data_IF_374231820071
#
_entry.id   IF_374231820071
#
_cell.length_a   1.000
_cell.length_b   1.000
_cell.length_c   1.000
_cell.angle_alpha   90.00
_cell.angle_beta   90.00
_cell.angle_gamma   90.00
#
_symmetry.space_group_name_H-M   'P 1'
#
loop_
_entity.id
_entity.type
_entity.pdbx_description
1 polymer ?
#
# COMPACT_ATOMS: atom_id res chain seq x y z
N UNK A 1 -6.28 23.79 8.91
CA UNK A 1 -5.69 23.08 9.36
C UNK A 1 -5.88 21.85 8.01
N UNK A 2 -5.94 21.74 6.79
CA UNK A 2 -6.60 21.15 5.33
C UNK A 2 -5.70 19.74 6.15
N UNK A 3 -6.74 18.55 5.60
CA UNK A 3 -5.69 17.60 5.70
C UNK A 3 -4.98 17.27 4.34
N UNK A 4 -3.47 17.35 4.91
CA UNK A 4 -2.31 17.34 3.86
C UNK A 4 -1.75 16.46 2.87
N UNK A 5 -2.45 15.18 3.06
CA UNK A 5 -2.92 14.32 1.93
C UNK A 5 -3.45 14.25 1.24
N UNK A 6 -4.26 15.24 1.07
CA UNK A 6 -5.94 15.44 -0.05
C UNK A 6 -5.05 16.50 -0.39
N UNK A 7 -4.31 17.64 0.37
CA UNK A 7 -4.29 18.90 -0.56
C UNK A 7 -2.59 18.44 -1.68
N UNK A 8 -1.86 16.92 -0.97
CA UNK A 8 -0.98 16.40 -1.71
C UNK A 8 -0.94 15.53 -2.97
N UNK A 9 -2.61 15.33 -3.01
CA UNK A 9 -3.01 14.71 -4.17
C UNK A 9 -2.27 13.33 -4.64
N UNK A 10 -1.56 13.26 -3.70
CA UNK A 10 -1.43 11.38 -3.72
C UNK A 10 -2.28 10.72 -3.80
N UNK A 11 -3.13 10.71 -3.03
CA UNK A 11 -4.74 10.01 -2.48
C UNK A 11 -5.21 9.60 -3.33
N UNK A 12 -5.52 10.31 -4.68
CA UNK A 12 -6.46 10.39 -5.89
C UNK A 12 -5.59 9.13 -6.72
N UNK A 13 -4.39 8.74 -6.29
CA UNK A 13 -3.79 7.66 -7.32
C UNK A 13 -3.64 6.50 -6.72
N UNK A 14 -4.12 6.11 -5.88
CA UNK A 14 -4.36 5.02 -4.93
C UNK A 14 -5.50 4.57 -4.68
N UNK A 15 -5.79 2.81 -4.76
CA UNK A 15 -7.24 2.47 -4.18
C UNK A 15 -7.58 2.77 -2.69
N UNK A 16 -8.68 3.39 -2.99
CA UNK A 16 -9.05 4.00 -0.92
C UNK A 16 -8.46 5.27 -0.71
N UNK A 17 -7.80 5.72 -1.07
CA UNK A 17 -6.56 6.66 -0.59
C UNK A 17 -5.95 6.57 0.78
N UNK A 18 -5.36 4.87 0.22
CA UNK A 18 -4.70 4.54 1.20
C UNK A 18 -3.12 3.98 0.71
N UNK A 19 -2.77 4.87 1.46
CA UNK A 19 -1.27 5.25 1.32
C UNK A 19 -0.22 4.13 2.72
N UNK A 20 0.14 3.05 2.92
CA UNK A 20 0.38 2.58 4.07
C UNK A 20 1.78 3.40 4.42
N UNK A 21 2.58 3.53 3.45
CA UNK A 21 3.66 4.01 4.26
C UNK A 21 4.05 5.45 4.33
N UNK A 22 2.52 6.28 4.00
CA UNK A 22 2.65 7.84 4.66
C UNK A 22 2.97 8.11 5.79
N UNK A 23 3.84 8.71 6.10
CA UNK A 23 3.69 9.47 7.45
C UNK A 23 2.26 9.52 8.30
N UNK A 24 1.49 10.02 7.39
CA UNK A 24 0.63 10.56 8.07
C UNK A 24 -0.46 9.40 7.84
N UNK A 25 -0.68 8.26 7.56
CA UNK A 25 -1.38 7.05 7.74
C UNK A 25 -1.16 6.22 8.65
N UNK A 26 -0.07 5.94 8.58
CA UNK A 26 0.90 5.01 9.74
C UNK A 26 0.29 5.14 10.92
N UNK A 27 0.04 6.39 11.54
CA UNK A 27 -0.29 6.14 13.00
C UNK A 27 -1.61 5.68 13.13
N UNK A 28 -2.04 5.70 12.16
CA UNK A 28 -3.98 5.33 12.11
C UNK A 28 -3.97 3.58 11.52
N UNK A 29 -2.80 2.84 11.12
CA UNK A 29 -3.11 0.95 11.59
C UNK A 29 -2.79 0.71 12.35
N UNK A 30 -4.46 -0.29 12.68
CA UNK A 30 -3.64 -0.87 14.11
C UNK A 30 -3.12 -2.13 13.95
N UNK A 31 -3.71 -2.63 12.61
CA UNK A 31 -2.78 -4.16 12.48
C UNK A 31 -2.74 -4.61 10.45
N UNK A 32 -1.32 -5.11 10.48
CA UNK A 32 -1.54 -5.82 9.15
C UNK A 32 -1.94 -6.76 9.21
N UNK A 33 -2.66 -7.36 8.63
CA UNK A 33 -2.39 -9.11 8.40
C UNK A 33 -2.16 -9.50 7.15
N UNK A 34 -1.20 -10.35 6.70
CA UNK A 34 -0.49 -10.61 5.75
C UNK A 34 0.84 -10.11 5.86
N UNK A 35 1.08 -9.74 4.13
CA UNK A 35 2.29 -8.24 4.00
C UNK A 35 2.15 -7.49 3.68
N UNK A 36 2.62 -6.16 4.21
CA UNK A 36 3.27 -5.11 3.76
C UNK A 36 3.22 -4.68 2.41
N UNK A 37 3.78 -5.68 1.66
CA UNK A 37 4.23 -5.36 -0.11
C UNK A 37 2.74 -5.68 -0.88
N UNK A 38 2.01 -6.79 0.14
CA UNK A 38 1.01 -7.18 -1.16
C UNK A 38 -0.40 -5.77 -0.63
N UNK A 39 -0.50 -5.19 0.11
CA UNK A 39 -1.15 -4.04 0.32
C UNK A 39 -0.56 -3.17 -0.10
N UNK A 40 0.79 -3.21 -0.39
CA UNK A 40 0.92 -2.28 -1.19
C UNK A 40 1.31 -2.16 -2.95
N UNK A 41 0.43 -3.42 -3.21
CA UNK A 41 0.00 -3.75 -4.91
C UNK A 41 1.05 -4.51 -5.31
N UNK A 42 2.19 -5.31 -4.45
CA UNK A 42 2.65 -6.09 -5.25
C UNK A 42 3.33 -7.53 -4.29
N UNK A 43 2.66 -8.86 -4.17
CA UNK A 43 3.55 -9.71 -3.25
C UNK A 43 4.53 -10.29 -4.03
N UNK A 44 5.81 -9.76 -3.24
CA UNK A 44 6.43 -10.31 -4.08
C UNK A 44 6.67 -12.47 -4.26
N UNK A 45 6.35 -12.67 -2.94
CA UNK A 45 6.05 -14.52 -2.64
C UNK A 45 5.44 -14.76 -4.16
N UNK A 46 4.10 -14.04 -4.32
CA UNK A 46 3.30 -14.81 -5.50
C UNK A 46 3.93 -14.24 -6.80
N UNK A 47 4.62 -13.08 -7.14
CA UNK A 47 5.15 -12.62 -7.94
C UNK A 47 6.16 -14.09 -8.06
N UNK A 48 7.07 -14.06 -7.25
CA UNK A 48 8.16 -15.24 -7.59
C UNK A 48 7.45 -16.44 -7.52
N UNK A 49 6.36 -17.10 -7.26
CA UNK A 49 5.94 -18.24 -7.59
C UNK A 49 5.43 -17.93 -9.13
N UNK A 50 4.97 -17.05 -9.32
CA UNK A 50 4.18 -16.85 -10.72
C UNK A 50 5.31 -17.35 -11.77
N UNK A 51 6.20 -16.49 -11.50
CA UNK A 51 7.45 -16.67 -12.48
C UNK A 51 8.42 -18.10 -12.84
N UNK A 52 8.17 -18.87 -11.71
CA UNK A 52 8.78 -20.03 -11.59
C UNK A 52 7.29 -21.11 -11.77
N UNK A 53 6.36 -20.89 -12.36
CA UNK A 53 5.38 -21.46 -12.94
C UNK A 53 4.98 -21.11 -14.68
N UNK A 54 5.77 -20.08 -14.48
CA UNK A 54 5.61 -19.58 -16.04
C UNK A 54 7.02 -19.94 -16.82
N UNK A 55 7.97 -20.61 -16.11
CA UNK A 55 9.39 -20.95 -17.13
C UNK A 55 8.75 -22.76 -17.27
#
# INVERSE_FOLDING_TARGET
MGASQIEEGVTFNVAGGLMLEHPLTLPFVDAVVGSADTVMGLSKALTEKLLLEAL
#
